data_IF_443483352899
#
_entry.id   IF_443483352899
#
_cell.length_a   1.000
_cell.length_b   1.000
_cell.length_c   1.000
_cell.angle_alpha   90.00
_cell.angle_beta   90.00
_cell.angle_gamma   90.00
#
_symmetry.space_group_name_H-M   'P 1'
#
loop_
_entity.id
_entity.type
_entity.pdbx_description
1 polymer ?
#
# COMPACT_ATOMS: atom_id res chain seq x y z
N UNK A 1 39.33 -45.11 27.53
CA UNK A 1 38.79 -44.21 27.94
C UNK A 1 37.78 -43.85 26.94
N UNK A 2 36.90 -44.13 26.13
CA UNK A 2 36.59 -42.84 25.63
C UNK A 2 35.77 -41.68 26.30
N UNK A 3 35.77 -40.53 26.17
CA UNK A 3 35.20 -39.38 26.68
C UNK A 3 33.93 -39.34 26.17
N UNK A 4 32.61 -39.69 26.60
CA UNK A 4 31.78 -39.37 25.97
C UNK A 4 31.24 -37.48 26.70
N UNK A 5 31.59 -36.20 25.86
CA UNK A 5 30.99 -35.16 25.92
C UNK A 5 29.44 -34.93 26.31
N UNK A 6 29.25 -34.13 27.18
CA UNK A 6 27.88 -34.20 27.66
C UNK A 6 27.16 -33.43 26.34
N UNK A 7 26.04 -33.88 26.12
CA UNK A 7 24.60 -33.66 25.28
C UNK A 7 24.34 -32.52 25.88
N UNK A 8 24.32 -31.00 25.20
CA UNK A 8 23.92 -29.92 25.13
C UNK A 8 22.41 -30.13 24.84
N UNK A 9 21.07 -30.64 25.29
CA UNK A 9 20.19 -30.34 24.84
C UNK A 9 19.54 -29.33 24.88
N UNK A 10 19.64 -28.76 23.38
CA UNK A 10 18.77 -27.60 23.46
C UNK A 10 17.74 -27.33 23.40
N UNK A 11 17.08 -26.98 24.69
CA UNK A 11 15.86 -26.79 25.03
C UNK A 11 14.70 -25.85 23.79
N UNK A 12 14.25 -26.39 23.02
CA UNK A 12 13.30 -26.14 21.53
C UNK A 12 12.28 -25.30 22.48
N UNK A 13 11.99 -23.87 22.42
CA UNK A 13 10.75 -22.83 22.74
C UNK A 13 10.01 -23.34 21.60
N UNK A 14 8.54 -23.19 22.18
CA UNK A 14 7.48 -23.70 20.98
C UNK A 14 6.89 -22.30 19.84
N UNK A 15 7.14 -22.73 19.11
CA UNK A 15 6.93 -21.77 18.19
C UNK A 15 6.31 -20.09 18.17
N UNK A 16 6.46 -19.10 18.08
CA UNK A 16 5.84 -17.64 18.24
C UNK A 16 4.34 -17.88 17.33
N UNK A 17 4.21 -18.49 16.36
CA UNK A 17 2.93 -18.70 15.90
C UNK A 17 2.46 -19.98 15.02
N UNK A 18 1.66 -20.32 14.86
CA UNK A 18 1.11 -21.42 14.49
C UNK A 18 0.69 -21.84 13.16
N UNK A 19 0.74 -22.46 11.87
CA UNK A 19 -0.02 -22.17 11.36
C UNK A 19 -1.12 -22.35 11.08
N UNK A 20 -2.46 -21.75 10.47
CA UNK A 20 -2.70 -21.97 9.62
C UNK A 20 -2.99 -22.49 8.32
N UNK A 21 -4.02 -23.53 8.51
CA UNK A 21 -4.27 -24.31 6.74
C UNK A 21 -5.56 -23.77 6.00
N UNK A 22 -5.67 -24.02 5.08
CA UNK A 22 -6.81 -23.48 4.08
C UNK A 22 -8.14 -23.96 4.95
N UNK A 23 -7.92 -24.93 5.07
CA UNK A 23 -9.19 -26.49 5.65
C UNK A 23 -9.58 -25.69 7.09
N UNK A 24 -9.41 -25.27 7.83
CA UNK A 24 -9.25 -24.57 8.99
C UNK A 24 -9.77 -22.83 8.69
N UNK A 25 -9.39 -22.18 7.92
CA UNK A 25 -9.60 -20.81 7.66
C UNK A 25 -10.59 -20.68 6.36
N UNK A 26 -10.59 -21.63 5.96
CA UNK A 26 -11.71 -21.19 4.50
C UNK A 26 -10.89 -20.44 3.49
N UNK A 27 -9.45 -19.84 3.85
CA UNK A 27 -8.63 -18.93 2.94
C UNK A 27 -8.49 -19.99 1.86
N UNK A 28 -8.14 -20.22 0.57
CA UNK A 28 -7.87 -20.90 -0.72
C UNK A 28 -7.01 -20.53 -1.71
N UNK A 29 -6.99 -18.62 -1.32
CA UNK A 29 -6.28 -17.96 -2.85
C UNK A 29 -4.87 -18.53 -2.66
N UNK A 30 -4.33 -18.50 -4.04
CA UNK A 30 -3.12 -18.93 -4.29
C UNK A 30 -2.80 -17.78 -5.15
N UNK A 31 -1.60 -16.90 -5.16
CA UNK A 31 -0.68 -15.99 -5.78
C UNK A 31 -0.40 -17.07 -7.34
N UNK A 32 -0.63 -16.61 -8.46
CA UNK A 32 0.16 -17.46 -9.43
C UNK A 32 1.13 -16.16 -10.05
N UNK A 33 1.85 -16.08 -10.13
CA UNK A 33 2.87 -15.15 -10.86
C UNK A 33 2.99 -15.70 -12.40
N UNK A 34 2.32 -14.53 -13.12
CA UNK A 34 3.22 -14.39 -14.68
C UNK A 34 4.17 -14.55 -15.10
N UNK A 35 4.50 -15.35 -16.32
CA UNK A 35 6.09 -15.41 -16.86
C UNK A 35 6.68 -14.58 -17.08
N UNK A 36 7.36 -13.95 -15.92
CA UNK A 36 8.03 -12.86 -16.93
C UNK A 36 9.52 -12.61 -16.38
N UNK A 37 10.39 -11.96 -17.37
CA UNK A 37 11.82 -11.94 -17.18
C UNK A 37 12.28 -10.75 -16.82
N UNK A 38 12.45 -9.78 -16.04
CA UNK A 38 13.27 -8.56 -15.55
C UNK A 38 14.50 -8.55 -16.02
N UNK A 39 15.44 -9.97 -15.60
CA UNK A 39 16.59 -9.78 -16.14
C UNK A 39 16.62 -9.86 -17.92
N UNK A 40 15.74 -9.81 -18.54
CA UNK A 40 15.90 -9.90 -20.14
C UNK A 40 15.70 -8.23 -20.56
N UNK A 41 14.79 -7.59 -19.80
CA UNK A 41 15.07 -6.05 -19.92
C UNK A 41 16.31 -5.27 -19.45
N UNK A 42 16.36 -5.87 -18.16
CA UNK A 42 17.94 -5.03 -17.65
C UNK A 42 18.67 -6.39 -17.01
N UNK A 43 19.52 -6.63 -17.51
CA UNK A 43 21.02 -7.55 -17.28
C UNK A 43 21.30 -7.80 -15.89
N UNK A 44 21.99 -6.43 -15.44
CA UNK A 44 22.04 -6.03 -14.07
C UNK A 44 21.03 -5.78 -12.84
N UNK A 45 19.96 -6.14 -13.17
CA UNK A 45 18.91 -5.88 -11.92
C UNK A 45 19.51 -6.84 -10.54
N UNK A 46 19.03 -6.22 -9.39
CA UNK A 46 19.73 -7.01 -8.35
C UNK A 46 18.74 -8.27 -7.64
N UNK A 47 17.15 -8.11 -8.31
CA UNK A 47 16.22 -8.75 -7.87
C UNK A 47 14.66 -8.57 -8.96
N UNK A 48 14.21 -8.95 -9.04
CA UNK A 48 12.83 -8.81 -9.81
C UNK A 48 12.02 -7.91 -8.84
N UNK A 49 11.58 -6.88 -9.75
CA UNK A 49 10.57 -6.21 -9.71
C UNK A 49 8.84 -6.16 -10.04
N UNK A 50 9.05 -7.06 -10.78
CA UNK A 50 7.52 -7.82 -11.69
C UNK A 50 6.96 -8.65 -10.05
N UNK A 51 7.58 -9.23 -9.24
CA UNK A 51 6.93 -10.33 -8.83
C UNK A 51 7.50 -9.44 -7.43
N UNK A 52 6.68 -8.44 -6.27
CA UNK A 52 6.46 -7.19 -5.50
C UNK A 52 5.16 -7.38 -4.54
N UNK A 53 3.98 -8.71 -4.83
CA UNK A 53 3.07 -9.40 -4.45
C UNK A 53 2.94 -10.46 -3.49
N UNK A 54 2.28 -11.19 -2.70
CA UNK A 54 0.89 -10.51 -2.59
C UNK A 54 1.02 -9.01 -1.93
N UNK A 55 -0.12 -8.51 -1.75
CA UNK A 55 -0.35 -7.15 -0.87
C UNK A 55 -1.97 -7.60 -0.39
N UNK A 56 -2.11 -7.04 0.38
CA UNK A 56 -3.72 -6.95 1.27
C UNK A 56 -4.06 -5.84 2.12
N UNK A 57 -5.67 -6.35 1.92
CA UNK A 57 -6.06 -4.54 2.99
C UNK A 57 -7.27 -5.75 3.91
N UNK A 58 -7.57 -5.07 4.85
CA UNK A 58 -8.66 -5.90 6.15
C UNK A 58 -9.12 -4.62 6.29
N UNK A 59 -10.82 -4.79 6.62
CA UNK A 59 -11.75 -4.21 6.78
C UNK A 59 -13.13 -4.72 6.82
N UNK A 60 -13.93 -4.60 7.72
CA UNK A 60 -15.67 -4.62 7.78
C UNK A 60 -16.23 -4.50 6.19
N UNK A 61 -16.19 -5.14 5.66
CA UNK A 61 -16.91 -4.42 4.23
C UNK A 61 -18.13 -5.05 4.34
N UNK A 62 -18.95 -5.97 5.21
CA UNK A 62 -19.98 -6.10 4.93
C UNK A 62 -21.07 -5.71 6.45
N UNK A 63 -20.25 -5.15 6.99
CA UNK A 63 -21.02 -4.31 8.20
C UNK A 63 -21.37 -5.19 9.97
N UNK A 64 -20.70 -6.42 9.40
CA UNK A 64 -20.46 -7.39 10.27
C UNK A 64 -20.02 -6.96 11.87
N UNK A 65 -18.87 -6.24 11.74
CA UNK A 65 -18.09 -6.22 13.12
C UNK A 65 -17.03 -7.04 12.95
N UNK A 66 -16.79 -7.84 12.26
CA UNK A 66 -15.60 -8.68 11.64
C UNK A 66 -14.43 -7.69 10.27
N UNK A 67 -13.41 -8.47 10.42
CA UNK A 67 -12.13 -7.92 9.65
C UNK A 67 -12.81 -8.95 8.44
N UNK A 68 -12.47 -8.47 7.30
CA UNK A 68 -12.60 -8.82 6.06
C UNK A 68 -10.91 -9.02 5.52
N UNK A 69 -10.78 -10.00 4.60
CA UNK A 69 -9.56 -10.09 3.88
C UNK A 69 -9.83 -9.78 2.40
N UNK A 70 -9.30 -8.67 1.93
CA UNK A 70 -8.73 -8.44 0.30
C UNK A 70 -7.13 -8.87 0.00
N UNK A 71 -7.14 -9.87 -0.61
CA UNK A 71 -5.65 -10.34 -1.64
C UNK A 71 -5.29 -9.32 -2.70
N UNK A 72 -4.84 -8.86 -3.14
CA UNK A 72 -4.28 -8.36 -4.45
C UNK A 72 -3.64 -9.66 -5.33
N UNK A 73 -3.89 -9.29 -6.18
CA UNK A 73 -3.16 -10.52 -7.29
C UNK A 73 -2.55 -9.84 -8.39
N UNK A 74 -1.19 -10.52 -9.06
CA UNK A 74 -0.42 -10.48 -9.83
C UNK A 74 -1.18 -10.40 -11.15
N UNK A 75 -0.45 -9.46 -12.26
CA UNK A 75 -0.93 -9.48 -13.65
C UNK A 75 -1.53 -11.27 -14.35
N UNK A 76 -2.54 -11.12 -14.88
CA UNK A 76 -3.68 -12.04 -15.11
C UNK A 76 -4.75 -12.71 -14.00
N UNK A 77 -4.52 -12.33 -13.00
CA UNK A 77 -4.67 -13.31 -11.59
C UNK A 77 -6.51 -12.17 -11.57
N UNK A 78 -7.15 -12.54 -11.00
CA UNK A 78 -8.50 -11.28 -10.06
C UNK A 78 -7.99 -11.19 -8.76
N UNK A 79 -7.65 -9.96 -8.39
CA UNK A 79 -7.92 -10.26 -6.69
C UNK A 79 -9.37 -10.89 -5.43
N UNK A 80 -9.02 -11.38 -4.59
CA UNK A 80 -10.29 -12.01 -3.99
C UNK A 80 -9.85 -11.25 -2.57
N UNK A 81 -11.60 -11.55 -2.75
CA UNK A 81 -12.72 -10.62 -1.16
C UNK A 81 -12.60 -12.11 -0.58
N UNK A 82 -12.43 -12.18 0.65
CA UNK A 82 -12.99 -13.06 2.04
C UNK A 82 -13.41 -12.63 2.96
N UNK A 83 -14.92 -13.12 3.59
CA UNK A 83 -15.65 -12.35 4.51
C UNK A 83 -15.77 -13.37 5.58
N UNK A 84 -15.18 -13.16 6.64
CA UNK A 84 -15.28 -13.63 7.78
C UNK A 84 -16.27 -13.88 8.14
N UNK A 85 -16.72 -15.16 9.11
CA UNK A 85 -18.24 -16.22 9.30
C UNK A 85 -18.01 -15.33 11.10
N UNK A 86 -17.36 -15.03 11.79
CA UNK A 86 -17.34 -15.45 13.28
C UNK A 86 -16.63 -16.38 14.10
N UNK A 87 -16.29 -17.49 13.01
CA UNK A 87 -15.62 -18.49 13.88
C UNK A 87 -14.30 -18.80 13.41
N UNK A 88 -13.69 -17.68 13.31
CA UNK A 88 -12.64 -17.91 12.34
C UNK A 88 -11.90 -18.43 11.12
N UNK A 89 -13.28 -18.49 10.84
CA UNK A 89 -13.37 -19.09 8.78
C UNK A 89 -13.90 -17.90 8.24
N UNK A 90 -13.16 -18.25 6.60
CA UNK A 90 -13.52 -17.11 5.58
C UNK A 90 -14.50 -17.54 4.87
N UNK A 91 -15.30 -16.47 4.06
CA UNK A 91 -15.99 -17.62 2.51
C UNK A 91 -15.28 -16.52 1.61
N UNK A 92 -14.64 -16.86 0.39
CA UNK A 92 -14.32 -16.09 -0.59
C UNK A 92 -15.92 -15.88 -1.15
N UNK A 93 -15.64 -14.25 -1.61
CA UNK A 93 -16.67 -13.36 -2.42
C UNK A 93 -16.38 -13.16 -4.12
N UNK A 94 -17.03 -13.81 -4.73
CA UNK A 94 -17.37 -13.29 -6.09
C UNK A 94 -17.13 -11.98 -6.58
N UNK A 95 -16.66 -10.78 -7.19
CA UNK A 95 -17.31 -9.74 -7.56
C UNK A 95 -16.36 -9.56 -8.95
N UNK A 96 -17.14 -9.78 -9.34
CA UNK A 96 -17.03 -9.61 -10.93
C UNK A 96 -16.15 -8.45 -11.64
N UNK A 97 -16.06 -7.38 -10.41
CA UNK A 97 -15.41 -6.41 -11.06
C UNK A 97 -13.23 -6.40 -11.15
N UNK A 98 -13.31 -7.32 -10.01
CA UNK A 98 -11.74 -7.79 -9.74
C UNK A 98 -11.55 -8.74 -11.36
N UNK A 99 -12.76 -9.25 -11.78
CA UNK A 99 -12.09 -10.28 -12.82
C UNK A 99 -12.05 -9.23 -14.07
N UNK A 100 -13.02 -8.52 -14.08
CA UNK A 100 -12.62 -7.58 -15.56
C UNK A 100 -11.00 -6.39 -15.66
N UNK A 101 -10.73 -6.57 -13.87
CA UNK A 101 -9.59 -6.01 -14.06
C UNK A 101 -7.79 -6.86 -13.78
N UNK A 102 -8.50 -7.69 -13.97
CA UNK A 102 -7.12 -8.90 -14.11
C UNK A 102 -6.03 -8.87 -14.51
N UNK A 103 -6.20 -7.95 -15.47
CA UNK A 103 -4.60 -7.52 -16.27
C UNK A 103 -3.97 -6.66 -16.15
N UNK A 104 -4.31 -6.15 -14.90
CA UNK A 104 -3.64 -5.00 -14.18
C UNK A 104 -2.87 -5.93 -12.64
N UNK A 105 -1.68 -5.74 -12.38
CA UNK A 105 -0.70 -5.78 -11.20
C UNK A 105 -1.59 -5.11 -10.13
N UNK A 106 -1.99 -5.83 -8.70
CA UNK A 106 -2.59 -5.10 -7.87
C UNK A 106 -1.02 -4.41 -6.73
N UNK A 107 -1.26 -3.43 -6.66
CA UNK A 107 -0.34 -3.09 -5.50
C UNK A 107 -1.41 -2.26 -4.15
N UNK A 108 -0.77 -2.70 -3.20
CA UNK A 108 -1.03 -1.82 -2.14
C UNK A 108 -2.61 -1.86 -2.02
N UNK A 109 -3.26 -2.58 -1.72
CA UNK A 109 -5.02 -1.88 -1.87
C UNK A 109 -4.82 -1.55 -0.51
N UNK A 110 -5.91 -0.21 -0.07
CA UNK A 110 -6.66 0.34 0.98
C UNK A 110 -7.84 0.23 0.95
N UNK A 111 -8.45 0.11 2.19
CA UNK A 111 -10.38 -0.09 2.67
C UNK A 111 -10.56 1.26 3.56
N UNK A 112 -11.70 2.30 2.68
CA UNK A 112 -11.81 3.30 3.61
C UNK A 112 -12.78 3.78 2.51
N UNK A 113 -13.55 4.66 3.16
CA UNK A 113 -15.17 5.44 2.90
C UNK A 113 -14.57 6.25 2.04
N UNK A 114 -14.41 6.30 0.84
CA UNK A 114 -14.41 7.31 -0.54
C UNK A 114 -15.51 8.20 -0.72
N UNK A 115 -16.88 8.12 -1.22
CA UNK A 115 -18.31 8.91 -1.15
C UNK A 115 -18.96 9.04 0.11
N UNK A 116 -18.42 8.61 1.08
CA UNK A 116 -19.07 9.17 2.53
C UNK A 116 -20.65 8.71 3.14
N UNK A 117 -20.96 7.50 1.83
CA UNK A 117 -21.56 6.44 2.51
C UNK A 117 -21.80 5.45 4.32
N UNK A 118 -20.19 5.79 4.67
CA UNK A 118 -20.17 4.92 5.59
C UNK A 118 -20.07 3.56 5.41
N UNK A 119 -19.67 3.04 4.23
CA UNK A 119 -19.65 1.78 3.84
C UNK A 119 -17.78 2.07 3.71
N UNK A 120 -16.84 0.85 3.56
CA UNK A 120 -15.51 0.43 3.37
C UNK A 120 -15.45 -0.04 1.35
N UNK A 121 -15.03 1.12 1.14
CA UNK A 121 -14.85 1.24 -0.27
C UNK A 121 -13.25 0.74 -0.52
N UNK A 122 -13.06 0.23 -1.58
CA UNK A 122 -11.09 -0.24 -2.19
C UNK A 122 -10.65 0.57 -2.91
N UNK A 123 -9.82 1.03 -2.98
CA UNK A 123 -8.81 1.60 -3.92
C UNK A 123 -7.06 0.93 -4.01
N UNK A 124 -7.51 -0.10 -4.98
CA UNK A 124 -6.43 -0.46 -5.56
C UNK A 124 -5.33 0.18 -6.48
N UNK A 125 -3.83 0.53 -6.12
CA UNK A 125 -2.73 0.95 -6.93
C UNK A 125 -2.73 -0.16 -7.82
N UNK A 126 -1.96 0.27 -8.93
CA UNK A 126 -1.08 -1.05 -10.11
C UNK A 126 -0.27 -0.70 -10.17
N UNK A 127 0.64 -1.93 -10.25
CA UNK A 127 2.33 -1.88 -9.90
C UNK A 127 2.93 -2.51 -10.94
N UNK A 128 3.81 -3.11 -11.23
CA UNK A 128 4.25 -4.08 -12.01
C UNK A 128 5.97 -3.35 -12.88
N UNK A 129 6.43 -4.29 -13.08
CA UNK A 129 7.63 -4.08 -14.17
C UNK A 129 7.55 -4.36 -15.28
N UNK A 130 6.83 -5.51 -15.73
CA UNK A 130 6.17 -5.92 -17.01
C UNK A 130 5.68 -4.60 -18.04
N UNK A 131 4.88 -3.88 -17.66
CA UNK A 131 4.42 -3.00 -18.72
C UNK A 131 5.15 -1.78 -18.71
N UNK A 132 5.13 -1.74 -20.52
CA UNK A 132 5.47 -0.46 -20.99
C UNK A 132 5.10 0.87 -20.28
N UNK A 133 6.59 2.07 -19.98
CA UNK A 133 6.35 3.50 -19.30
C UNK A 133 4.92 3.68 -20.31
N UNK A 134 4.22 4.54 -19.02
CA UNK A 134 3.07 4.98 -19.21
C UNK A 134 1.50 4.56 -20.20
N UNK A 135 1.60 3.13 -19.63
CA UNK A 135 0.73 1.89 -19.41
C UNK A 135 -0.22 2.54 -19.03
N UNK A 136 -1.78 2.19 -19.67
CA UNK A 136 -2.89 2.63 -18.58
C UNK A 136 -2.78 1.66 -17.97
N UNK A 137 -2.45 0.32 -17.88
CA UNK A 137 -2.15 -0.81 -16.74
C UNK A 137 -1.81 -0.60 -15.60
N UNK A 138 -1.13 0.38 -15.34
CA UNK A 138 -1.03 1.73 -14.40
C UNK A 138 -1.82 2.23 -13.39
N UNK A 139 -3.07 2.47 -14.15
CA UNK A 139 -4.15 2.68 -13.29
C UNK A 139 -4.98 2.03 -12.28
N UNK A 140 -4.83 2.83 -10.90
CA UNK A 140 -5.98 2.57 -9.88
C UNK A 140 -6.44 2.85 -9.90
N UNK A 141 -7.38 1.68 -9.22
CA UNK A 141 -8.83 1.41 -9.09
C UNK A 141 -9.32 1.60 -8.56
N UNK A 142 -10.31 2.47 -8.06
CA UNK A 142 -11.38 2.52 -7.06
C UNK A 142 -12.52 1.80 -7.23
N UNK A 143 -13.22 0.76 -6.33
CA UNK A 143 -14.34 0.28 -6.35
C UNK A 143 -14.94 0.39 -5.14
N UNK A 144 -16.54 1.15 -5.53
CA UNK A 144 -17.36 1.35 -4.34
C UNK A 144 -18.28 0.28 -4.08
N UNK A 145 -18.03 0.06 -2.42
CA UNK A 145 -19.19 -1.01 -1.90
C UNK A 145 -20.85 -0.54 -1.96
N UNK A 146 -21.17 -1.40 -1.25
CA UNK A 146 -22.84 -1.54 -1.34
C UNK A 146 -23.16 -1.77 -0.04
N UNK A 147 -21.97 -1.70 1.06
CA UNK A 147 -21.99 -2.09 2.41
C UNK A 147 -22.53 -3.53 2.74
N UNK A 148 -22.26 -4.36 1.40
CA UNK A 148 -22.54 -6.23 1.69
C UNK A 148 -21.43 -6.51 1.63
N UNK A 149 -20.41 -5.97 0.79
CA UNK A 149 -19.45 -6.49 0.31
C UNK A 149 -19.19 -6.98 -1.61
N UNK A 150 -20.32 -6.09 -1.69
CA UNK A 150 -20.20 -6.17 -3.35
C UNK A 150 -19.46 -5.00 -4.10
N UNK A 151 -18.79 -5.08 -4.72
CA UNK A 151 -18.11 -3.96 -5.68
C UNK A 151 -18.33 -3.60 -6.75
N UNK A 152 -18.21 -2.41 -7.21
CA UNK A 152 -18.22 -1.95 -8.16
C UNK A 152 -17.28 -1.22 -8.64
N UNK A 153 -16.69 -1.17 -10.16
CA UNK A 153 -15.66 0.16 -10.27
C UNK A 153 -16.20 1.12 -10.61
N UNK A 154 -15.40 2.52 -10.07
CA UNK A 154 -15.85 3.71 -10.55
C UNK A 154 -14.46 4.02 -11.49
N UNK A 155 -14.82 4.06 -12.67
CA UNK A 155 -14.15 3.95 -13.69
C UNK A 155 -13.84 5.57 -13.39
N UNK A 156 -13.83 6.61 -13.34
CA UNK A 156 -13.52 7.89 -13.45
C UNK A 156 -13.17 8.70 -12.19
N UNK A 157 -13.14 8.02 -11.06
CA UNK A 157 -12.75 8.65 -9.73
C UNK A 157 -11.78 8.75 -9.60
N UNK A 158 -10.19 8.59 -10.37
CA UNK A 158 -9.07 9.11 -10.01
C UNK A 158 -9.03 9.64 -11.88
N UNK A 159 -8.27 11.12 -12.05
CA UNK A 159 -7.38 11.03 -13.02
C UNK A 159 -6.49 9.74 -14.21
N UNK A 160 -6.23 10.36 -14.85
CA UNK A 160 -5.37 9.39 -15.49
C UNK A 160 -4.09 9.24 -15.15
N UNK A 161 -3.53 8.14 -14.27
CA UNK A 161 -2.30 7.58 -13.75
C UNK A 161 -1.56 7.05 -14.03
N UNK A 162 -0.85 6.74 -15.29
CA UNK A 162 -0.12 5.65 -16.15
C UNK A 162 1.22 5.62 -15.75
N UNK A 163 1.25 5.48 -14.50
CA UNK A 163 2.82 5.05 -13.56
C UNK A 163 2.59 3.95 -12.89
N UNK A 164 3.42 3.37 -12.32
CA UNK A 164 3.93 1.95 -11.54
C UNK A 164 3.81 2.59 -10.38
N UNK A 165 3.04 1.84 -9.53
CA UNK A 165 2.75 2.61 -8.07
C UNK A 165 2.87 1.31 -7.21
N UNK A 166 3.32 1.59 -5.97
CA UNK A 166 3.81 0.78 -4.68
C UNK A 166 2.63 0.34 -3.40
N UNK A 167 2.38 1.93 -3.16
CA UNK A 167 1.34 2.33 -2.06
C UNK A 167 0.34 3.31 -2.62
N UNK A 168 -0.60 2.82 -1.66
CA UNK A 168 -1.93 4.06 -1.26
C UNK A 168 -2.32 4.23 0.24
N UNK A 169 -2.04 5.43 0.28
CA UNK A 169 -2.17 5.93 1.54
C UNK A 169 -3.76 6.79 1.87
N UNK A 170 -5.05 6.76 2.36
CA UNK A 170 -6.43 7.15 2.84
C UNK A 170 -5.52 8.00 4.03
N UNK A 171 -5.45 9.77 4.06
CA UNK A 171 -5.79 10.45 4.87
C UNK A 171 -6.49 11.89 4.07
N UNK A 172 -7.16 12.49 5.82
CA UNK A 172 -7.29 13.71 5.51
C UNK A 172 -6.87 14.97 5.34
N UNK A 173 -6.17 15.10 4.29
CA UNK A 173 -5.36 15.99 3.99
C UNK A 173 -5.62 17.47 4.14
N UNK A 174 -6.78 17.63 3.64
CA UNK A 174 -6.92 19.71 3.90
C UNK A 174 -8.26 19.55 5.02
N UNK A 175 -8.49 18.65 5.89
CA UNK A 175 -9.26 18.72 6.94
C UNK A 175 -10.66 18.50 7.09
N UNK A 176 -11.17 18.62 5.79
CA UNK A 176 -13.06 18.31 5.33
C UNK A 176 -13.39 17.23 5.80
N UNK A 177 -12.72 16.22 6.54
CA UNK A 177 -13.46 15.18 6.77
C UNK A 177 -13.49 14.00 5.76
N UNK A 178 -13.65 14.35 4.30
CA UNK A 178 -13.60 13.00 4.00
C UNK A 178 -11.62 12.71 3.42
N UNK A 179 -11.31 11.52 2.94
CA UNK A 179 -10.52 11.10 2.96
C UNK A 179 -10.08 11.54 1.33
N UNK A 180 -8.74 11.99 1.42
CA UNK A 180 -7.75 12.01 0.21
C UNK A 180 -7.25 10.88 0.11
N UNK A 181 -6.16 11.01 -1.12
CA UNK A 181 -5.35 9.95 -1.09
C UNK A 181 -3.91 10.27 -1.64
N UNK A 182 -3.12 9.78 -1.10
CA UNK A 182 -1.27 9.45 -1.23
C UNK A 182 -1.19 8.63 -2.44
N UNK A 183 -0.87 8.24 -3.01
CA UNK A 183 0.08 7.02 -4.48
C UNK A 183 1.15 7.58 -4.26
N UNK A 184 1.92 6.76 -3.78
CA UNK A 184 4.13 6.23 -4.06
C UNK A 184 3.93 5.60 -5.40
N UNK A 185 4.83 6.00 -5.86
CA UNK A 185 5.49 5.53 -7.12
C UNK A 185 6.70 4.18 -6.63
N UNK A 186 6.49 3.41 -7.52
CA UNK A 186 7.09 2.43 -7.24
C UNK A 186 8.59 1.93 -8.47
N UNK A 187 9.01 2.49 -8.92
CA UNK A 187 9.96 2.95 -10.02
C UNK A 187 9.10 3.29 -11.49
N UNK A 188 10.20 3.46 -12.80
CA UNK A 188 9.57 3.75 -14.04
C UNK A 188 10.65 2.33 -14.63
N UNK A 189 9.36 1.62 -15.35
CA UNK A 189 9.56 0.10 -15.68
C UNK A 189 10.82 0.59 -16.46
N UNK A 190 11.51 -1.03 -16.40
CA UNK A 190 12.59 -1.00 -17.06
C UNK A 190 13.90 -0.36 -17.12
N UNK A 191 14.02 0.50 -16.28
CA UNK A 191 14.51 2.02 -15.67
C UNK A 191 15.45 1.93 -14.61
N UNK A 192 15.11 0.38 -13.64
CA UNK A 192 15.56 0.72 -12.57
C UNK A 192 17.28 1.49 -12.41
N UNK A 193 17.64 1.85 -11.42
CA UNK A 193 16.89 2.37 -10.14
C UNK A 193 16.33 3.79 -10.40
N UNK A 194 15.65 4.50 -11.56
CA UNK A 194 14.32 5.32 -11.86
C UNK A 194 13.33 5.23 -10.95
N UNK A 195 13.31 6.25 -10.07
CA UNK A 195 11.85 6.34 -9.22
C UNK A 195 10.66 6.25 -10.18
N UNK A 196 9.55 5.89 -9.70
CA UNK A 196 7.98 6.64 -10.51
C UNK A 196 7.85 7.61 -9.76
N UNK A 197 6.51 8.00 -10.01
CA UNK A 197 6.19 9.51 -9.55
C UNK A 197 5.61 8.81 -8.27
N UNK A 198 4.90 9.73 -7.60
CA UNK A 198 3.97 9.82 -6.68
C UNK A 198 3.10 10.96 -6.44
N UNK A 199 2.26 11.13 -5.84
CA UNK A 199 0.43 12.00 -5.78
C UNK A 199 -0.07 12.04 -4.55
N UNK A 200 -0.61 13.27 -4.66
CA UNK A 200 -1.38 13.31 -3.33
C UNK A 200 -3.07 13.97 -4.58
N UNK A 201 -4.30 13.25 -4.31
CA UNK A 201 -4.96 12.80 -4.94
C UNK A 201 -6.11 13.81 -3.45
N UNK A 202 -6.77 14.61 -4.06
CA UNK A 202 -7.65 15.54 -3.29
C UNK A 202 -9.12 14.87 -3.59
N UNK A 203 -10.06 14.44 -2.76
CA UNK A 203 -11.16 14.00 -2.57
C UNK A 203 -12.53 15.02 -2.82
N UNK A 204 -13.47 14.56 -2.89
CA UNK A 204 -14.89 15.93 -3.48
C UNK A 204 -16.10 15.13 -2.60
N UNK A 205 -15.65 13.97 -1.59
CA UNK A 205 -16.59 13.81 -0.60
C UNK A 205 -17.45 12.43 -1.45
N UNK A 206 -17.44 12.56 -2.69
CA UNK A 206 -18.58 11.13 -3.57
C UNK A 206 -17.28 10.48 -4.16
N UNK A 207 -16.10 10.12 -4.32
CA UNK A 207 -15.25 9.09 -4.40
C UNK A 207 -14.40 10.04 -5.60
N UNK A 208 -14.54 11.04 -5.95
CA UNK A 208 -13.85 11.85 -7.26
C UNK A 208 -12.56 12.59 -7.08
N UNK A 209 -11.38 12.22 -7.07
CA UNK A 209 -10.38 12.37 -7.47
C UNK A 209 -9.72 13.99 -7.65
N UNK A 210 -9.43 14.89 -7.47
CA UNK A 210 -8.02 15.70 -8.14
C UNK A 210 -6.78 15.42 -8.11
N UNK A 211 -5.75 15.88 -8.93
CA UNK A 211 -4.40 15.27 -8.62
C UNK A 211 -4.34 16.50 -7.89
N UNK A 212 -3.25 17.52 -6.91
CA UNK A 212 -2.83 18.55 -6.52
C UNK A 212 -1.41 18.16 -6.06
N UNK A 213 -0.73 17.34 -6.14
CA UNK A 213 0.97 17.31 -6.09
C UNK A 213 1.68 18.70 -6.15
N UNK A 214 1.35 19.44 -7.73
CA UNK A 214 1.83 19.96 -8.24
C UNK A 214 1.73 21.35 -7.90
N UNK A 215 0.16 21.94 -7.00
CA UNK A 215 -0.34 23.11 -6.07
C UNK A 215 0.11 23.45 -4.50
N UNK A 216 0.26 21.90 -3.89
CA UNK A 216 0.60 21.81 -2.83
C UNK A 216 2.32 21.24 -2.14
N UNK A 217 3.01 20.39 -2.79
CA UNK A 217 3.86 19.62 -2.42
C UNK A 217 4.98 18.99 -3.99
N UNK A 218 4.98 19.77 -4.67
CA UNK A 218 5.37 19.49 -5.77
C UNK A 218 6.51 18.55 -6.01
N UNK A 219 7.28 18.59 -4.95
CA UNK A 219 8.59 17.34 -4.31
C UNK A 219 8.27 16.43 -4.14
N UNK A 220 7.03 15.97 -3.60
CA UNK A 220 6.20 14.37 -3.72
C UNK A 220 6.72 13.71 -5.04
N UNK A 221 6.50 14.14 -6.11
CA UNK A 221 6.70 13.59 -7.56
C UNK A 221 8.34 12.96 -7.71
N UNK A 222 8.89 13.31 -6.74
CA UNK A 222 10.46 13.52 -6.99
C UNK A 222 11.20 12.75 -5.98
N UNK A 223 10.49 12.31 -4.58
CA UNK A 223 10.68 11.52 -3.49
C UNK A 223 11.16 10.31 -3.45
N UNK A 224 11.67 9.60 -5.14
CA UNK A 224 12.20 8.18 -4.61
C UNK A 224 11.25 7.38 -4.79
N UNK A 225 11.31 6.23 -4.58
CA UNK A 225 10.82 5.00 -4.50
C UNK A 225 10.50 4.39 -3.68
N UNK A 226 8.73 4.59 -3.44
CA UNK A 226 8.24 4.56 -2.29
C UNK A 226 7.95 3.05 -1.84
N UNK A 227 7.79 2.63 -0.96
CA UNK A 227 7.49 1.19 -0.35
C UNK A 227 6.59 1.40 0.70
N UNK A 228 6.67 2.02 1.18
CA UNK A 228 5.30 2.30 2.63
C UNK A 228 4.96 4.16 2.76
N UNK A 229 3.61 4.42 3.43
CA UNK A 229 3.34 5.67 3.54
C UNK A 229 2.26 5.22 5.03
N UNK A 230 3.04 6.07 5.97
CA UNK A 230 2.19 6.31 7.17
C UNK A 230 1.71 7.71 7.43
N UNK A 231 0.48 7.80 8.58
CA UNK A 231 -0.14 9.34 8.31
C UNK A 231 -1.51 8.63 9.85
N UNK A 232 -1.78 9.50 10.29
CA UNK A 232 -3.01 9.60 10.80
C UNK A 232 -4.25 9.13 10.40
N UNK A 233 -5.35 8.58 10.39
CA UNK A 233 -6.33 8.14 9.58
C UNK A 233 -7.85 8.71 10.51
N UNK A 234 -7.61 9.81 10.91
CA UNK A 234 -8.71 10.45 11.98
C UNK A 234 -10.18 9.85 11.50
N UNK A 235 -11.03 8.92 11.65
CA UNK A 235 -12.18 8.95 11.82
C UNK A 235 -12.78 8.86 12.93
N UNK A 236 -12.01 8.85 14.22
CA UNK A 236 -12.64 8.52 15.46
C UNK A 236 -12.97 9.81 16.02
N UNK A 237 -14.18 9.82 16.32
CA UNK A 237 -14.89 10.71 17.10
C UNK A 237 -14.45 11.28 18.63
N UNK A 238 -13.03 10.97 18.36
CA UNK A 238 -12.25 11.23 19.82
C UNK A 238 -11.23 12.29 19.58
N UNK A 239 -11.86 13.48 19.80
CA UNK A 239 -10.57 14.36 19.54
C UNK A 239 -9.66 14.43 20.46
N UNK A 240 -7.97 14.33 19.83
CA UNK A 240 -6.99 14.44 20.63
C UNK A 240 -6.90 15.97 21.00
N UNK A 241 -6.72 15.84 22.31
CA UNK A 241 -6.81 16.86 23.28
C UNK A 241 -5.61 17.79 23.02
N UNK A 242 -5.63 19.20 22.43
CA UNK A 242 -4.43 19.98 22.25
C UNK A 242 -3.05 19.69 21.70
N UNK A 243 -3.68 21.02 20.75
CA UNK A 243 -2.61 22.28 20.46
C UNK A 243 -2.57 23.08 19.48
N UNK A 244 -3.12 24.47 19.90
CA UNK A 244 -3.07 24.99 19.24
C UNK A 244 -2.36 26.04 19.79
N UNK A 245 -1.36 26.89 19.81
CA UNK A 245 -1.75 28.13 18.65
C UNK A 245 -0.86 28.77 17.74
N UNK A 246 -1.61 29.62 16.75
CA UNK A 246 -0.65 30.97 16.39
C UNK A 246 0.10 30.71 15.29
N UNK A 247 -0.78 31.59 13.75
CA UNK A 247 -0.07 32.06 12.59
C UNK A 247 0.42 30.97 11.49
N UNK A 248 -0.71 30.79 10.30
CA UNK A 248 0.45 30.72 9.39
C UNK A 248 1.76 30.50 8.98
N UNK A 249 1.45 28.83 9.05
CA UNK A 249 2.56 27.85 8.31
C UNK A 249 2.33 26.59 7.53
N UNK A 250 2.49 26.77 5.68
CA UNK A 250 1.93 26.07 5.25
C UNK A 250 3.16 25.15 5.26
N UNK A 251 3.25 23.80 5.44
CA UNK A 251 3.95 22.46 5.44
C UNK A 251 5.79 22.57 5.24
N UNK A 252 6.24 23.95 5.95
CA UNK A 252 7.18 24.01 5.83
C UNK A 252 8.25 23.75 6.72
N UNK A 253 7.66 22.35 7.51
CA UNK A 253 8.79 21.16 8.07
C UNK A 253 9.30 20.05 7.29
N UNK A 254 8.39 19.66 6.65
CA UNK A 254 8.92 19.08 5.51
C UNK A 254 9.43 19.28 3.96
N UNK A 255 9.85 20.36 4.06
CA UNK A 255 10.32 21.28 3.02
C UNK A 255 11.47 22.49 3.21
N UNK A 256 12.24 22.18 4.21
CA UNK A 256 13.61 23.03 4.41
C UNK A 256 14.56 22.73 3.71
N UNK A 257 14.99 23.09 2.85
CA UNK A 257 15.99 22.86 2.23
C UNK A 257 18.03 22.79 2.88
N UNK A 258 17.49 22.29 4.38
CA UNK A 258 19.03 21.55 5.08
C UNK A 258 18.24 21.22 6.44
N UNK A 259 18.76 20.38 5.97
CA UNK A 259 17.72 19.09 7.59
C UNK A 259 16.57 18.11 6.76
N UNK A 260 17.27 17.11 7.00
CA UNK A 260 16.68 15.43 6.48
C UNK A 260 15.02 15.10 6.50
N UNK A 261 14.49 14.39 5.90
CA UNK A 261 13.30 13.81 6.05
C UNK A 261 13.74 12.61 7.23
N UNK A 262 12.75 12.87 8.59
CA UNK A 262 13.18 12.02 8.97
C UNK A 262 12.73 10.44 9.22
N UNK A 263 13.50 9.59 8.43
CA UNK A 263 13.73 8.40 8.56
C UNK A 263 13.68 8.05 9.95
N UNK A 264 12.26 7.48 10.73
CA UNK A 264 13.12 6.86 11.75
C UNK A 264 13.07 5.40 11.68
N UNK A 265 14.23 4.74 12.25
CA UNK A 265 14.42 3.37 12.51
C UNK A 265 13.10 3.15 12.64
N UNK A 266 13.03 1.47 11.80
CA UNK A 266 12.07 0.76 12.58
C UNK A 266 11.95 0.11 14.41
N UNK A 267 10.95 0.74 14.72
CA UNK A 267 10.69 0.34 16.33
C UNK A 267 10.84 -1.07 16.28
N UNK A 268 11.73 -2.29 16.31
CA UNK A 268 11.86 -3.14 17.04
C UNK A 268 10.89 -4.54 16.59
N UNK A 269 11.10 -4.74 14.76
CA UNK A 269 10.09 -5.75 14.59
C UNK A 269 12.01 -6.30 13.63
N UNK A 270 11.93 -7.65 14.00
CA UNK A 270 13.12 -8.36 13.16
C UNK A 270 12.76 -8.58 11.87
N UNK A 271 12.50 -7.76 11.03
CA UNK A 271 12.63 -8.06 9.24
C UNK A 271 13.66 -8.88 8.56
N UNK A 272 14.17 -9.73 8.35
CA UNK A 272 14.70 -9.99 7.68
C UNK A 272 15.33 -9.71 6.41
N UNK A 273 16.82 -9.62 6.03
CA UNK A 273 17.52 -9.05 5.10
C UNK A 273 17.45 -8.47 3.80
N UNK A 274 15.93 -9.37 3.62
CA UNK A 274 15.44 -8.78 1.94
C UNK A 274 14.34 -7.85 2.09
N UNK A 275 14.42 -6.88 3.52
CA UNK A 275 13.40 -5.92 3.52
C UNK A 275 14.65 -4.49 3.43
N UNK A 276 15.63 -4.77 2.40
CA UNK A 276 16.21 -3.69 3.05
C UNK A 276 16.72 -2.69 3.36
N UNK A 277 17.05 -1.85 4.68
CA UNK A 277 17.10 -0.98 5.07
C UNK A 277 19.10 -0.87 4.73
N UNK A 278 18.86 0.04 3.73
CA UNK A 278 20.48 0.85 3.69
C UNK A 278 19.75 2.31 3.82
N UNK A 279 20.51 3.15 4.52
CA UNK A 279 21.10 4.31 4.97
C UNK A 279 22.46 4.88 4.60
N UNK A 280 22.65 6.09 3.53
CA UNK A 280 23.54 6.98 2.97
C UNK A 280 24.87 6.61 1.82
N UNK A 281 24.51 7.75 1.33
CA UNK A 281 26.30 7.97 0.45
C UNK A 281 25.80 9.63 -0.04
N UNK A 282 26.48 10.24 -0.82
CA UNK A 282 26.67 11.64 -0.74
C UNK A 282 25.66 11.88 -1.98
N UNK A 283 25.51 13.28 -2.44
CA UNK A 283 24.03 13.89 -3.11
C UNK A 283 24.36 13.56 -4.34
N UNK A 284 24.61 12.40 -4.94
CA UNK A 284 24.50 11.91 -6.49
C UNK A 284 23.68 10.58 -6.68
N UNK A 285 22.71 10.65 -5.39
CA UNK A 285 21.94 9.38 -5.73
C UNK A 285 20.57 9.98 -5.03
N UNK A 286 19.39 9.49 -5.47
CA UNK A 286 18.27 9.82 -5.85
C UNK A 286 17.76 8.34 -4.96
N UNK A 287 17.79 8.51 -3.72
CA UNK A 287 17.62 6.81 -2.88
C UNK A 287 16.10 6.39 -3.27
N UNK A 288 16.19 4.96 -2.57
CA UNK A 288 14.82 4.48 -2.14
C UNK A 288 14.20 5.57 -0.72
N UNK A 289 12.95 5.25 -0.73
CA UNK A 289 12.19 5.87 -0.24
C UNK A 289 11.12 4.84 0.83
N UNK A 290 11.99 3.89 2.23
CA UNK A 290 11.89 3.09 2.47
C UNK A 290 10.38 2.89 3.14
N UNK A 291 9.52 4.33 4.04
CA UNK A 291 8.88 4.90 4.21
C UNK A 291 8.41 6.00 4.67
N UNK A 292 7.31 6.97 4.11
CA UNK A 292 6.98 8.08 4.33
C UNK A 292 5.88 8.67 5.25
N UNK A 293 6.38 9.83 6.37
CA UNK A 293 5.32 10.10 7.13
C UNK A 293 4.69 10.94 6.81
N UNK A 294 3.54 11.45 6.58
CA UNK A 294 2.67 12.11 6.51
C UNK A 294 1.91 12.56 7.59
N UNK A 295 2.44 14.51 7.54
CA UNK A 295 2.14 15.25 9.13
C UNK A 295 0.72 14.77 9.10
N UNK A 296 0.01 14.80 10.35
CA UNK A 296 -0.90 15.05 11.38
C UNK A 296 -2.14 16.13 11.72
N UNK A 297 -1.84 17.53 11.07
CA UNK A 297 -2.23 18.55 11.51
C UNK A 297 -2.74 19.35 10.71
N UNK A 298 -3.76 20.22 9.74
CA UNK A 298 -4.37 20.85 11.39
C UNK A 298 -5.94 21.14 10.90
N UNK A 299 -6.40 22.22 12.11
CA UNK A 299 -7.65 22.90 11.92
C UNK A 299 -7.92 23.64 11.70
#
# INVERSE_FOLDING_TARGET
ASASGPTLLAASHPPLLTPLFPLQTGIDFVQRENPYDDYADQVLLPHKMSEQGPFLATGDVNGDGLEDIYFGAPSGQAGALYLQDGNGKFRARKVPAFEQDKEQEDAHPAFFDADGDGDLDLLVASGGYEFPENSPLYQPRLYLNDGNGNFQKAASALPPWPYSSSTVRPVDYDGDGDLDVFIGGLLTPKKYPLPGKSALFLNDGMGRFREITAQCCPELSEIGMVKDACGPTSTGTGAPTSCLPANGCPLPSCCKKTESWSTEPPSTFPSPWWDGGIAYGPPTWTGTAERISLPATWV
#
